data_IF_665803102426
#
_entry.id   IF_665803102426
#
_cell.length_a   1.000
_cell.length_b   1.000
_cell.length_c   1.000
_cell.angle_alpha   90.00
_cell.angle_beta   90.00
_cell.angle_gamma   90.00
#
_symmetry.space_group_name_H-M   'P 1'
#
loop_
_entity.id
_entity.type
_entity.pdbx_description
1 polymer ?
#
# COMPACT_ATOMS: atom_id res chain seq x y z
N UNK A 1 -26.66 -10.35 -45.51
CA UNK A 1 -25.39 -10.71 -45.52
C UNK A 1 -25.27 -9.19 -45.16
N UNK A 2 -25.24 -8.44 -43.90
CA UNK A 2 -24.73 -6.83 -43.53
C UNK A 2 -23.06 -6.23 -44.16
N UNK A 3 -23.73 -5.24 -44.84
CA UNK A 3 -22.33 -4.51 -45.24
C UNK A 3 -21.12 -3.80 -44.31
N UNK A 4 -19.99 -4.19 -45.04
CA UNK A 4 -18.81 -3.67 -43.81
C UNK A 4 -18.69 -2.11 -43.37
N UNK A 5 -19.77 -1.36 -44.55
CA UNK A 5 -19.33 -0.19 -43.63
C UNK A 5 -20.89 0.04 -42.64
N UNK A 6 -21.97 -0.53 -42.22
CA UNK A 6 -22.86 -0.74 -41.55
C UNK A 6 -22.34 -1.29 -40.46
N UNK A 7 -21.11 -2.45 -40.21
CA UNK A 7 -20.81 -2.82 -39.28
C UNK A 7 -20.02 -1.81 -38.41
N UNK A 8 -19.27 -1.19 -39.16
CA UNK A 8 -18.27 0.02 -38.80
C UNK A 8 -18.75 1.22 -37.98
N UNK A 9 -19.93 1.71 -38.62
CA UNK A 9 -20.94 3.34 -38.41
C UNK A 9 -21.68 2.24 -37.22
N UNK A 10 -22.33 1.28 -37.04
CA UNK A 10 -22.76 1.03 -35.69
C UNK A 10 -21.76 0.65 -34.64
N UNK A 11 -21.12 0.19 -35.17
CA UNK A 11 -19.57 -0.08 -33.97
C UNK A 11 -19.24 1.28 -33.28
N UNK A 12 -18.80 2.42 -34.31
CA UNK A 12 -19.21 4.21 -33.85
C UNK A 12 -19.93 4.37 -33.00
N UNK A 13 -20.91 3.75 -33.43
CA UNK A 13 -22.60 4.75 -32.92
C UNK A 13 -22.65 3.90 -31.17
N UNK A 14 -22.32 2.71 -31.00
CA UNK A 14 -22.09 2.00 -29.99
C UNK A 14 -21.49 2.70 -28.56
N UNK A 15 -19.92 2.86 -29.63
CA UNK A 15 -18.67 3.24 -28.29
C UNK A 15 -18.65 4.40 -28.11
N UNK A 16 -20.02 5.55 -29.08
CA UNK A 16 -19.96 6.95 -28.28
C UNK A 16 -21.19 6.80 -27.58
N UNK A 17 -22.04 5.68 -27.97
CA UNK A 17 -23.27 5.66 -26.84
C UNK A 17 -22.44 5.18 -25.25
N UNK A 18 -21.61 4.04 -25.51
CA UNK A 18 -20.92 3.85 -24.09
C UNK A 18 -20.25 4.65 -23.34
N UNK A 19 -19.41 5.08 -24.22
CA UNK A 19 -18.57 5.62 -23.35
C UNK A 19 -19.23 7.34 -23.02
N UNK A 20 -20.69 7.40 -23.53
CA UNK A 20 -21.38 8.56 -23.27
C UNK A 20 -22.01 8.11 -22.03
N UNK A 21 -22.88 6.53 -21.39
CA UNK A 21 -23.17 6.31 -20.66
C UNK A 21 -22.06 6.24 -19.47
N UNK A 22 -21.16 5.64 -19.65
CA UNK A 22 -19.78 5.56 -18.49
C UNK A 22 -19.12 6.16 -17.70
N UNK A 23 -19.28 8.13 -18.67
CA UNK A 23 -19.16 9.32 -18.37
C UNK A 23 -20.45 9.84 -16.94
N UNK A 24 -21.53 9.22 -17.76
CA UNK A 24 -22.59 9.82 -16.93
C UNK A 24 -22.85 8.54 -15.65
N UNK A 25 -22.25 7.21 -15.74
CA UNK A 25 -22.14 6.63 -14.47
C UNK A 25 -20.83 7.21 -13.45
N UNK A 26 -19.93 7.40 -14.09
CA UNK A 26 -18.46 7.83 -12.87
C UNK A 26 -19.48 9.57 -12.78
N UNK A 27 -19.85 10.40 -13.14
CA UNK A 27 -20.40 11.48 -13.00
C UNK A 27 -21.46 11.18 -11.58
N UNK A 28 -22.12 9.87 -11.92
CA UNK A 28 -23.52 9.70 -10.95
C UNK A 28 -22.82 9.40 -9.75
N UNK A 29 -21.42 8.30 -9.04
CA UNK A 29 -20.55 8.07 -8.45
C UNK A 29 -20.24 9.13 -7.71
N UNK A 30 -19.44 9.93 -8.64
CA UNK A 30 -18.74 11.27 -7.73
C UNK A 30 -20.02 11.77 -7.16
N UNK A 31 -21.47 11.89 -7.63
CA UNK A 31 -22.50 12.82 -6.80
C UNK A 31 -22.65 11.88 -5.07
N UNK A 32 -22.76 10.19 -5.55
CA UNK A 32 -23.30 9.68 -4.43
C UNK A 32 -22.29 9.73 -3.39
N UNK A 33 -20.79 9.67 -3.79
CA UNK A 33 -18.55 9.78 -2.83
C UNK A 33 -19.55 11.25 -2.10
N UNK A 34 -19.97 12.24 -2.95
CA UNK A 34 -20.08 13.59 -2.31
C UNK A 34 -21.32 13.59 -1.23
N UNK A 35 -22.20 12.73 -1.60
CA UNK A 35 -23.62 13.07 -0.30
C UNK A 35 -23.47 11.68 0.64
N UNK A 36 -22.23 10.50 0.58
CA UNK A 36 -22.32 9.77 1.63
C UNK A 36 -21.51 10.26 2.15
N UNK A 37 -22.04 9.67 4.01
CA UNK A 37 -21.07 9.91 4.98
C UNK A 37 -20.79 8.34 5.68
N UNK A 38 -21.27 7.47 5.03
CA UNK A 38 -20.76 5.88 5.28
C UNK A 38 -20.76 5.02 4.20
N UNK A 39 -19.51 4.57 3.38
CA UNK A 39 -19.00 4.01 2.48
C UNK A 39 -19.65 2.74 2.43
N UNK A 40 -20.06 1.92 3.43
CA UNK A 40 -20.66 0.78 3.48
C UNK A 40 -22.28 1.12 2.77
N UNK A 41 -22.63 2.13 2.32
CA UNK A 41 -23.94 2.48 1.90
C UNK A 41 -23.55 2.62 0.58
N UNK A 42 -22.45 3.66 0.91
CA UNK A 42 -22.02 3.79 -0.94
C UNK A 42 -21.96 2.42 -1.58
N UNK A 43 -20.87 1.16 -1.30
CA UNK A 43 -21.26 -0.17 -1.94
C UNK A 43 -22.54 -0.52 -1.73
N UNK A 44 -23.33 -0.65 -1.13
CA UNK A 44 -25.07 -1.07 -1.35
C UNK A 44 -25.56 -0.31 -2.88
N UNK A 45 -25.22 0.91 -2.68
CA UNK A 45 -25.86 1.77 -4.41
C UNK A 45 -25.04 1.28 -5.32
N UNK A 46 -24.18 1.07 -5.10
CA UNK A 46 -23.19 0.37 -6.60
C UNK A 46 -23.29 -1.14 -6.52
N UNK A 47 -24.07 -2.17 -5.71
CA UNK A 47 -24.62 -3.18 -6.10
C UNK A 47 -25.88 -3.23 -6.74
N UNK A 48 -26.73 -2.61 -6.42
CA UNK A 48 -27.79 -2.35 -7.18
C UNK A 48 -28.05 -1.11 -8.21
N UNK A 49 -27.03 -0.76 -8.85
CA UNK A 49 -27.51 0.09 -9.46
C UNK A 49 -28.13 -0.46 -10.65
N UNK A 50 -29.20 0.94 -10.84
CA UNK A 50 -30.82 0.47 -11.82
C UNK A 50 -30.30 0.79 -13.08
N UNK A 51 -29.27 1.70 -13.58
CA UNK A 51 -29.19 2.15 -14.98
C UNK A 51 -28.54 1.15 -15.67
N UNK A 52 -27.83 1.33 -16.86
CA UNK A 52 -26.81 0.40 -17.47
C UNK A 52 -25.52 0.73 -16.73
N UNK A 53 -25.05 -0.68 -16.42
CA UNK A 53 -23.55 -0.53 -15.28
C UNK A 53 -22.68 -0.43 -16.14
N UNK A 54 -22.55 0.18 -17.73
CA UNK A 54 -20.98 -0.01 -18.43
C UNK A 54 -20.20 0.68 -17.48
N UNK A 55 -18.85 0.54 -16.95
CA UNK A 55 -17.85 1.72 -16.65
C UNK A 55 -16.24 1.10 -17.80
N UNK A 56 -16.75 0.43 -18.57
CA UNK A 56 -15.93 0.74 -19.83
C UNK A 56 -15.43 1.70 -21.31
N UNK A 57 -14.29 2.05 -21.14
CA UNK A 57 -14.36 3.30 -22.11
C UNK A 57 -13.42 2.37 -23.17
N UNK A 58 -14.49 2.41 -24.18
CA UNK A 58 -14.38 1.70 -25.88
C UNK A 58 -13.27 2.54 -26.57
N UNK A 59 -12.79 2.14 -26.95
CA UNK A 59 -11.48 3.03 -27.87
C UNK A 59 -11.88 2.15 -29.43
N UNK A 60 -12.28 2.09 -30.02
CA UNK A 60 -12.60 1.25 -31.06
C UNK A 60 -11.96 2.27 -32.64
N UNK A 61 -12.84 3.17 -32.46
CA UNK A 61 -12.15 4.68 -33.61
C UNK A 61 -10.35 4.56 -33.49
N UNK A 62 -10.24 5.03 -32.30
CA UNK A 62 -8.75 5.27 -32.14
C UNK A 62 -7.85 4.07 -32.77
N UNK A 63 -8.20 2.73 -32.61
CA UNK A 63 -7.57 1.66 -33.19
C UNK A 63 -7.62 1.49 -34.39
N UNK A 64 -8.87 1.61 -34.99
CA UNK A 64 -8.83 2.03 -36.68
C UNK A 64 -7.82 2.69 -36.70
N UNK A 65 -8.04 3.73 -36.77
CA UNK A 65 -7.13 5.16 -37.73
C UNK A 65 -5.95 4.48 -37.46
N UNK A 66 -5.48 4.36 -36.19
CA UNK A 66 -4.03 3.78 -35.90
C UNK A 66 -3.71 2.80 -36.84
N UNK A 67 -4.34 1.66 -37.00
CA UNK A 67 -4.28 0.62 -38.33
C UNK A 67 -4.05 0.55 -39.23
N UNK A 68 -5.12 1.86 -39.66
CA UNK A 68 -5.24 2.78 -41.38
C UNK A 68 -3.93 3.21 -41.44
N UNK A 69 -3.34 4.67 -40.49
CA UNK A 69 -2.59 4.87 -40.78
C UNK A 69 -1.01 4.18 -40.61
N UNK A 70 -0.67 3.28 -39.76
CA UNK A 70 0.27 2.07 -39.93
C UNK A 70 0.18 1.50 -41.60
N UNK A 71 -0.60 0.50 -41.70
CA UNK A 71 -0.89 0.48 -43.56
C UNK A 71 -0.74 1.45 -44.23
N UNK A 72 -1.41 2.57 -44.66
CA UNK A 72 -0.65 3.86 -45.43
C UNK A 72 0.52 4.12 -45.01
N UNK A 73 1.35 4.38 -43.96
CA UNK A 73 2.79 4.38 -44.13
C UNK A 73 3.58 3.25 -44.82
N UNK A 74 2.90 1.99 -44.74
CA UNK A 74 3.96 0.64 -45.51
C UNK A 74 3.26 1.16 -46.79
N UNK A 75 2.64 1.39 -46.97
CA UNK A 75 2.54 1.75 -49.10
C UNK A 75 3.35 2.94 -48.62
N UNK A 76 2.61 4.17 -48.20
CA UNK A 76 3.75 5.15 -48.15
C UNK A 76 5.48 4.65 -48.78
N UNK A 77 6.16 3.74 -48.01
CA UNK A 77 7.26 3.19 -48.47
C UNK A 77 7.50 2.92 -49.64
N UNK A 78 6.57 1.89 -50.28
CA UNK A 78 6.86 1.21 -51.41
C UNK A 78 6.55 2.24 -52.60
N UNK A 79 5.82 3.02 -52.43
CA UNK A 79 5.58 4.04 -53.75
C UNK A 79 5.52 5.07 -54.07
N UNK A 80 4.82 6.36 -53.12
CA UNK A 80 4.54 7.74 -52.94
C UNK A 80 5.16 8.56 -51.11
N UNK A 81 6.26 9.53 -51.73
CA UNK A 81 6.33 9.93 -49.89
C UNK A 81 4.82 10.41 -49.57
N UNK A 82 4.15 11.21 -50.37
CA UNK A 82 2.85 11.74 -49.97
C UNK A 82 1.83 11.52 -49.03
N UNK A 83 2.11 9.81 -49.21
CA UNK A 83 1.35 9.04 -48.13
C UNK A 83 1.85 9.11 -47.26
N UNK A 84 2.73 9.64 -46.62
CA UNK A 84 3.40 9.93 -45.39
C UNK A 84 2.36 10.75 -44.85
N UNK A 85 2.01 11.86 -45.16
CA UNK A 85 1.22 13.08 -44.79
C UNK A 85 0.08 12.74 -44.58
N UNK A 86 -0.65 11.39 -45.26
CA UNK A 86 -1.97 10.99 -45.00
C UNK A 86 -1.80 9.96 -43.39
N UNK A 87 -0.61 9.39 -43.84
CA UNK A 87 -0.59 8.61 -42.19
C UNK A 87 -0.30 9.59 -40.88
N UNK A 88 0.46 10.26 -40.93
CA UNK A 88 0.56 11.42 -40.13
C UNK A 88 -0.88 11.96 -39.74
N UNK A 89 -2.11 12.68 -40.88
CA UNK A 89 -2.87 12.77 -40.60
C UNK A 89 -4.65 11.90 -39.87
N UNK A 90 -4.40 10.62 -40.13
CA UNK A 90 -4.79 9.65 -39.59
C UNK A 90 -4.62 9.27 -38.46
N UNK A 91 -2.95 9.08 -38.13
CA UNK A 91 -2.84 9.15 -36.47
C UNK A 91 -3.22 10.34 -35.74
N UNK A 92 -2.75 11.29 -36.39
CA UNK A 92 -3.43 12.92 -35.45
C UNK A 92 -4.80 12.63 -35.31
N UNK A 93 -5.74 12.50 -36.07
CA UNK A 93 -6.77 12.27 -35.97
C UNK A 93 -7.62 11.26 -34.99
N UNK A 94 -6.66 10.27 -35.19
CA UNK A 94 -6.53 8.97 -34.35
C UNK A 94 -6.56 10.02 -32.34
N UNK A 95 -5.10 10.29 -32.10
CA UNK A 95 -5.36 10.70 -30.73
C UNK A 95 -6.33 11.94 -30.63
N UNK A 96 -6.95 12.86 -31.59
CA UNK A 96 -7.97 13.38 -31.22
C UNK A 96 -9.16 12.96 -30.56
N UNK A 97 -9.57 11.89 -31.40
CA UNK A 97 -10.76 10.87 -31.33
C UNK A 97 -10.26 10.13 -29.84
N UNK A 98 -9.45 9.94 -29.04
CA UNK A 98 -9.25 9.58 -27.82
C UNK A 98 -9.87 9.54 -27.11
N UNK A 99 -10.80 8.60 -26.01
CA UNK A 99 -11.35 9.01 -24.94
C UNK A 99 -10.76 8.41 -23.69
N UNK A 100 -10.00 9.52 -23.10
CA UNK A 100 -8.95 9.60 -21.96
C UNK A 100 -9.75 8.21 -20.83
N UNK A 101 -9.06 7.04 -20.53
CA UNK A 101 -9.34 6.41 -19.17
C UNK A 101 -9.02 6.92 -17.99
N UNK A 102 -8.13 7.87 -17.93
CA UNK A 102 -7.65 8.79 -16.66
C UNK A 102 -8.58 9.45 -15.53
N UNK A 103 -10.02 9.90 -16.33
CA UNK A 103 -10.94 9.71 -14.93
C UNK A 103 -11.58 9.02 -14.44
N UNK A 104 -11.74 7.89 -15.22
CA UNK A 104 -12.06 6.32 -14.06
C UNK A 104 -11.22 5.67 -13.49
N UNK A 105 -10.05 5.43 -13.60
CA UNK A 105 -9.08 5.21 -13.27
C UNK A 105 -8.35 5.68 -11.84
N UNK A 106 -8.57 7.12 -11.55
CA UNK A 106 -8.87 8.11 -10.86
C UNK A 106 -9.63 7.98 -10.08
N UNK A 107 -10.99 7.46 -10.46
CA UNK A 107 -12.22 7.01 -9.72
C UNK A 107 -12.07 5.58 -8.85
N UNK A 108 -11.52 5.14 -9.58
CA UNK A 108 -11.43 3.66 -9.16
C UNK A 108 -10.42 4.04 -8.18
N UNK A 109 -9.71 4.05 -8.13
CA UNK A 109 -7.88 4.32 -6.98
C UNK A 109 -8.49 5.42 -6.12
N UNK A 110 -9.15 6.00 -6.30
CA UNK A 110 -9.64 6.81 -4.66
C UNK A 110 -10.91 6.19 -4.39
N UNK A 111 -11.64 5.41 -4.21
CA UNK A 111 -13.19 4.65 -4.34
C UNK A 111 -12.16 3.37 -3.17
N UNK A 112 -11.34 2.78 -3.99
CA UNK A 112 -10.29 1.39 -3.51
C UNK A 112 -9.80 2.24 -2.19
N UNK A 113 -8.98 3.32 -2.23
CA UNK A 113 -8.54 3.96 -0.71
C UNK A 113 -9.74 4.43 0.13
N UNK A 114 -10.35 4.71 -0.35
CA UNK A 114 -11.28 5.63 0.71
C UNK A 114 -12.25 4.13 1.24
N UNK A 115 -12.26 2.82 0.45
CA UNK A 115 -12.88 2.02 1.20
C UNK A 115 -12.17 0.96 2.04
N UNK A 116 -10.85 1.18 1.97
CA UNK A 116 -9.76 0.52 2.99
C UNK A 116 -9.46 1.50 4.54
N UNK A 117 -9.43 3.22 3.88
CA UNK A 117 -9.63 4.19 5.20
C UNK A 117 -10.72 3.61 6.06
N UNK A 118 -11.78 3.71 5.48
CA UNK A 118 -13.04 3.15 6.23
C UNK A 118 -13.35 2.09 6.87
N UNK A 119 -12.65 0.67 6.37
CA UNK A 119 -12.64 -0.44 6.82
C UNK A 119 -11.59 -0.84 7.57
N UNK A 120 -10.45 -0.24 7.94
CA UNK A 120 -9.49 -0.50 8.58
C UNK A 120 -9.25 0.82 9.36
N UNK A 121 -10.10 2.17 9.42
CA UNK A 121 -10.36 3.11 10.34
C UNK A 121 -9.19 3.51 10.28
N UNK A 122 -8.31 3.75 8.87
CA UNK A 122 -6.97 4.19 8.43
C UNK A 122 -7.01 5.87 7.66
N UNK A 123 -5.81 6.15 7.71
CA UNK A 123 -6.14 7.52 6.48
C UNK A 123 -4.29 6.91 5.71
N UNK A 124 -4.45 7.41 4.56
CA UNK A 124 -3.41 7.20 3.66
C UNK A 124 -2.91 8.66 3.31
N UNK A 125 -3.23 9.77 3.62
CA UNK A 125 -2.67 11.32 3.51
C UNK A 125 -3.52 11.89 4.30
N UNK A 126 -2.67 11.69 5.82
CA UNK A 126 -3.03 12.85 6.68
C UNK A 126 -2.66 13.77 6.76
N UNK A 127 -2.98 15.02 7.48
CA UNK A 127 -3.00 16.42 7.19
C UNK A 127 -1.59 16.60 8.37
N UNK A 128 -1.05 17.59 8.65
CA UNK A 128 0.38 17.87 9.50
C UNK A 128 -0.44 17.63 10.50
N UNK A 129 -1.50 18.01 10.88
CA UNK A 129 -1.69 18.50 12.30
C UNK A 129 -2.76 17.13 12.75
N UNK A 130 -2.87 15.90 12.27
CA UNK A 130 -3.64 14.76 12.79
C UNK A 130 -3.22 14.09 13.54
N UNK A 131 -1.98 13.71 14.01
CA UNK A 131 -1.06 12.61 14.89
C UNK A 131 0.18 12.95 15.30
N UNK A 132 0.30 12.94 16.45
CA UNK A 132 1.46 13.13 16.96
C UNK A 132 2.58 11.77 17.18
N UNK A 133 2.46 10.89 16.43
CA UNK A 133 3.31 10.07 16.38
C UNK A 133 5.15 10.75 16.40
N UNK A 134 5.97 9.98 17.13
CA UNK A 134 7.09 10.07 17.34
C UNK A 134 7.42 10.08 16.23
N UNK A 135 9.10 10.58 15.50
CA UNK A 135 9.69 10.44 14.44
C UNK A 135 10.10 9.24 14.12
N UNK A 136 9.76 8.66 13.19
CA UNK A 136 11.00 7.10 12.66
C UNK A 136 12.15 7.41 13.37
N UNK A 137 12.66 8.49 12.91
CA UNK A 137 14.50 8.87 12.96
C UNK A 137 14.80 9.20 14.27
N UNK A 138 13.77 8.83 15.20
CA UNK A 138 14.34 8.79 16.95
C UNK A 138 14.47 7.26 17.32
N UNK A 139 14.67 6.72 16.26
CA UNK A 139 14.77 5.30 16.83
C UNK A 139 15.78 4.78 15.87
N UNK A 140 16.67 4.16 16.63
CA UNK A 140 18.05 3.59 16.07
C UNK A 140 17.65 2.62 15.14
N UNK A 141 16.97 2.21 14.57
CA UNK A 141 16.41 1.13 13.54
C UNK A 141 17.08 1.93 12.06
N UNK A 142 16.86 3.26 12.00
CA UNK A 142 17.00 3.98 10.56
C UNK A 142 18.94 4.30 10.86
N UNK A 143 18.47 4.92 8.77
CA UNK A 143 20.41 5.14 8.52
C UNK A 143 20.94 3.98 8.06
N UNK A 144 20.04 2.81 7.83
CA UNK A 144 20.71 1.98 6.65
C UNK A 144 21.70 2.62 5.64
N UNK A 145 21.15 3.30 4.85
CA UNK A 145 21.64 3.69 3.22
C UNK A 145 22.82 4.77 3.71
N UNK A 146 24.05 4.93 2.96
CA UNK A 146 24.84 5.78 3.01
C UNK A 146 24.87 6.71 1.99
N UNK A 147 24.00 6.85 1.10
CA UNK A 147 23.76 7.27 0.07
C UNK A 147 22.32 8.21 0.27
N UNK A 148 20.91 7.61 0.57
CA UNK A 148 19.48 7.95 0.44
C UNK A 148 19.21 7.31 2.24
N UNK A 149 18.16 8.13 2.51
CA UNK A 149 17.26 7.22 3.38
C UNK A 149 16.07 8.37 3.65
N UNK A 150 14.80 7.71 3.46
CA UNK A 150 13.44 8.26 2.92
C UNK A 150 12.31 7.21 3.71
N UNK A 151 11.51 7.85 4.25
CA UNK A 151 9.98 7.08 4.62
C UNK A 151 8.91 7.63 3.99
N UNK A 152 8.38 6.81 3.40
CA UNK A 152 7.55 6.51 2.53
C UNK A 152 5.88 6.16 2.70
N UNK A 153 5.54 6.51 1.73
CA UNK A 153 3.26 5.92 1.82
C UNK A 153 2.84 5.62 3.62
N UNK A 154 3.07 6.94 4.18
CA UNK A 154 2.56 6.99 5.36
C UNK A 154 0.94 6.41 5.83
N UNK A 155 0.85 5.63 6.28
CA UNK A 155 -0.57 5.37 6.45
C UNK A 155 -0.93 5.27 8.20
N UNK A 156 -1.80 6.24 9.09
CA UNK A 156 -1.89 6.61 9.94
C UNK A 156 -3.71 5.67 10.65
N UNK A 157 -3.38 5.87 11.39
CA UNK A 157 -4.54 4.98 12.26
C UNK A 157 -4.32 4.78 13.84
N UNK A 158 -5.57 4.63 14.24
CA UNK A 158 -5.91 4.06 15.94
C UNK A 158 -6.42 3.40 16.28
N UNK A 159 -5.71 2.13 17.32
CA UNK A 159 -6.29 0.95 17.63
C UNK A 159 -6.67 1.61 19.60
N UNK A 160 -8.28 0.81 19.77
CA UNK A 160 -8.88 0.80 21.02
C UNK A 160 -8.82 -0.39 21.24
N UNK A 161 -8.14 -0.45 22.23
CA UNK A 161 -8.35 -1.94 23.15
C UNK A 161 -7.73 -1.63 24.92
N UNK A 162 -9.28 -2.28 25.33
CA UNK A 162 -9.28 -2.31 26.73
C UNK A 162 -9.52 -1.09 27.29
N UNK A 163 -9.96 0.12 26.55
CA UNK A 163 -10.43 1.60 27.00
C UNK A 163 -8.97 2.43 26.69
N UNK A 164 -7.57 2.11 26.17
CA UNK A 164 -6.59 2.60 26.03
C UNK A 164 -6.73 2.78 24.37
N UNK A 165 -5.73 3.56 24.27
CA UNK A 165 -5.92 4.28 23.02
C UNK A 165 -4.31 4.46 22.35
N UNK A 166 -4.22 3.45 20.93
CA UNK A 166 -2.80 2.99 20.49
C UNK A 166 -2.63 4.25 19.20
N UNK A 167 -2.59 5.18 19.01
CA UNK A 167 -2.05 5.77 17.69
C UNK A 167 -1.00 5.23 17.18
N UNK A 168 -1.43 4.82 15.76
CA UNK A 168 -0.02 3.68 15.32
C UNK A 168 0.04 5.03 13.66
N UNK A 169 1.40 4.29 13.10
CA UNK A 169 2.03 4.45 12.39
C UNK A 169 2.84 3.58 11.33
N UNK A 170 1.66 3.51 10.26
CA UNK A 170 2.45 1.91 8.91
C UNK A 170 3.01 3.12 8.55
N UNK A 171 4.83 2.71 7.49
CA UNK A 171 5.12 2.86 6.34
C UNK A 171 6.25 1.80 5.91
N UNK A 172 6.53 2.67 4.99
CA UNK A 172 7.94 2.04 3.65
C UNK A 172 8.82 2.95 4.15
N UNK A 173 9.99 2.18 4.32
CA UNK A 173 11.65 2.60 4.62
C UNK A 173 11.88 2.50 3.50
N UNK A 174 12.38 3.43 2.52
CA UNK A 174 13.50 3.39 1.46
C UNK A 174 14.94 3.70 1.74
N UNK A 175 15.94 2.99 1.43
CA UNK A 175 17.05 3.60 1.50
C UNK A 175 18.01 3.39 0.56
N UNK A 176 19.19 3.54 -0.04
CA UNK A 176 20.03 3.25 -0.62
C UNK A 176 21.28 3.39 -0.30
N UNK A 177 22.14 2.57 -1.13
CA UNK A 177 23.55 2.54 -0.77
C UNK A 177 24.17 2.80 -2.30
N UNK A 178 25.50 3.31 -1.76
CA UNK A 178 26.21 3.80 -3.06
C UNK A 178 27.03 2.61 -3.16
N UNK A 179 27.65 2.36 -4.18
CA UNK A 179 28.70 0.45 -4.26
C UNK A 179 29.10 1.61 -5.70
N UNK A 180 30.99 1.83 -5.32
CA UNK A 180 31.21 2.02 -6.55
C UNK A 180 32.02 0.27 -6.73
N UNK A 181 31.89 0.02 -7.90
CA UNK A 181 32.26 -1.13 -8.59
C UNK A 181 33.58 -0.80 -9.59
N UNK A 182 34.57 -1.73 -9.74
CA UNK A 182 35.42 -1.56 -10.82
C UNK A 182 34.93 -2.70 -12.22
N UNK A 183 34.80 -2.04 -13.47
CA UNK A 183 34.62 -2.52 -14.63
C UNK A 183 35.89 -3.67 -14.67
N UNK A 184 36.07 -4.53 -15.41
CA UNK A 184 37.04 -5.16 -16.40
C UNK A 184 38.29 -4.54 -17.06
N UNK A 185 37.45 -3.22 -16.89
CA UNK A 185 38.75 -2.27 -18.18
C UNK A 185 38.92 -1.27 -17.26
N UNK A 186 38.88 -1.46 -15.87
CA UNK A 186 39.52 -0.40 -14.35
C UNK A 186 38.88 0.90 -14.11
N UNK A 187 37.40 1.02 -15.23
CA UNK A 187 36.95 2.23 -15.10
C UNK A 187 35.67 2.53 -13.55
N UNK A 188 36.24 3.06 -12.62
CA UNK A 188 34.79 2.84 -11.31
C UNK A 188 33.63 3.39 -12.21
N UNK A 189 32.48 2.99 -11.58
CA UNK A 189 31.28 2.50 -11.80
C UNK A 189 30.61 2.75 -10.91
N UNK A 190 30.07 4.02 -10.49
CA UNK A 190 28.75 4.06 -9.29
C UNK A 190 27.72 3.23 -10.05
N UNK A 191 27.18 1.72 -8.97
CA UNK A 191 25.81 1.75 -8.73
C UNK A 191 25.00 2.19 -7.71
N UNK A 192 24.07 2.73 -7.48
CA UNK A 192 22.97 2.52 -6.38
C UNK A 192 22.31 1.41 -5.80
N UNK A 193 21.98 0.76 -5.19
CA UNK A 193 20.97 0.12 -4.68
C UNK A 193 19.79 0.15 -3.82
N UNK A 194 19.00 0.14 -4.10
CA UNK A 194 17.59 0.25 -4.02
C UNK A 194 17.08 -0.95 -2.90
N UNK A 195 16.58 -0.34 -1.93
CA UNK A 195 16.30 -1.28 -0.10
C UNK A 195 14.41 -0.83 0.03
N UNK A 196 13.90 -1.39 0.32
CA UNK A 196 12.63 -1.31 1.11
C UNK A 196 12.38 -2.60 1.98
N UNK A 197 11.88 -1.59 3.16
CA UNK A 197 11.13 -2.06 4.62
C UNK A 197 9.97 -1.61 4.62
N UNK A 198 9.62 -2.04 5.69
CA UNK A 198 7.98 -1.69 6.04
C UNK A 198 7.86 -1.79 7.46
N UNK A 199 7.29 -0.89 8.05
CA UNK A 199 6.91 -1.04 9.96
C UNK A 199 5.90 -0.38 10.33
N UNK A 200 5.67 -0.70 11.29
CA UNK A 200 5.28 -0.08 12.17
C UNK A 200 5.64 0.94 13.91
N UNK A 201 4.87 1.86 13.68
CA UNK A 201 5.44 2.66 14.94
C UNK A 201 3.69 2.73 16.08
N UNK A 202 3.87 2.14 16.94
CA UNK A 202 2.86 1.86 18.11
C UNK A 202 3.11 3.06 19.38
N UNK A 203 2.19 4.34 19.43
CA UNK A 203 2.26 4.96 20.58
C UNK A 203 1.74 4.41 21.50
N UNK A 204 1.89 4.96 22.98
CA UNK A 204 1.29 4.50 24.33
C UNK A 204 1.65 3.08 24.61
N UNK A 205 2.68 2.54 23.84
CA UNK A 205 3.31 1.06 24.28
C UNK A 205 3.19 0.70 26.03
N UNK A 206 2.55 -0.10 26.37
CA UNK A 206 2.89 -0.50 27.86
C UNK A 206 3.95 -0.76 28.46
N UNK A 207 4.99 -0.97 28.26
CA UNK A 207 6.42 -1.26 28.16
C UNK A 207 7.45 -0.23 27.88
N UNK A 208 9.11 -0.07 28.04
CA UNK A 208 9.82 0.83 27.72
C UNK A 208 11.40 0.38 27.85
N UNK A 209 11.58 0.66 26.80
CA UNK A 209 13.51 0.28 26.70
C UNK A 209 13.96 -1.17 26.94
N UNK A 210 12.78 -1.60 25.59
CA UNK A 210 13.51 -2.92 24.76
C UNK A 210 13.89 -3.02 23.50
N UNK A 211 14.66 -3.99 23.39
CA UNK A 211 15.65 -4.10 21.65
C UNK A 211 15.13 -6.28 21.42
N UNK A 212 14.61 -6.38 20.87
CA UNK A 212 15.23 -7.90 19.86
C UNK A 212 15.41 -7.83 18.54
N UNK A 213 16.45 -7.57 17.87
CA UNK A 213 16.77 -7.41 16.59
C UNK A 213 17.56 -8.93 16.39
N UNK A 214 16.78 -8.81 14.58
CA UNK A 214 17.51 -9.93 14.13
C UNK A 214 18.64 -10.26 13.35
N UNK A 215 19.47 -9.11 13.20
CA UNK A 215 20.71 -8.75 12.73
C UNK A 215 21.84 -7.87 13.85
N UNK A 216 22.73 -8.72 14.46
CA UNK A 216 22.99 -8.01 15.88
C UNK A 216 23.38 -6.72 15.66
N UNK A 217 22.88 -5.49 15.25
CA UNK A 217 22.69 -4.33 14.59
C UNK A 217 23.35 -3.62 16.31
N UNK A 218 24.30 -3.40 16.24
CA UNK A 218 24.86 -2.52 17.59
C UNK A 218 24.29 -0.90 17.59
N UNK A 219 23.72 -0.58 17.19
CA UNK A 219 22.98 0.82 17.25
C UNK A 219 21.70 0.51 18.12
N UNK A 220 20.59 -0.41 18.20
CA UNK A 220 19.45 -1.06 18.16
C UNK A 220 19.93 -1.64 19.78
N UNK A 221 21.58 -1.91 20.32
CA UNK A 221 21.50 -2.69 21.89
C UNK A 221 21.68 -1.64 22.90
N UNK A 222 20.28 -2.23 23.75
CA UNK A 222 20.35 -1.10 25.17
C UNK A 222 21.19 -1.61 26.15
N UNK A 223 21.77 -1.14 27.12
CA UNK A 223 22.56 -1.38 27.83
C UNK A 223 22.86 -2.51 28.69
N UNK A 224 21.95 -3.49 28.97
CA UNK A 224 21.86 -4.67 29.30
C UNK A 224 21.66 -5.78 28.43
N UNK A 225 22.27 -6.97 27.83
CA UNK A 225 21.90 -8.05 27.35
C UNK A 225 20.84 -9.05 27.62
N UNK A 226 19.75 -9.84 27.48
CA UNK A 226 19.24 -10.53 27.26
C UNK A 226 19.32 -12.21 27.25
N UNK A 227 18.64 -13.09 27.44
CA UNK A 227 18.59 -14.43 27.43
C UNK A 227 17.23 -14.71 27.31
N UNK A 228 16.08 -15.27 26.97
CA UNK A 228 15.10 -15.24 26.75
C UNK A 228 14.77 -16.72 27.86
N UNK A 229 15.78 -17.53 27.60
CA UNK A 229 15.25 -18.83 27.84
C UNK A 229 15.10 -20.16 27.22
N UNK A 230 15.22 -19.63 25.79
CA UNK A 230 14.55 -20.18 24.89
C UNK A 230 15.71 -19.86 23.48
N UNK A 231 16.40 -21.37 23.85
CA UNK A 231 17.45 -21.55 22.33
C UNK A 231 17.21 -21.10 20.89
N UNK A 232 15.75 -21.39 20.53
CA UNK A 232 15.90 -21.23 19.25
C UNK A 232 15.34 -19.61 18.94
N UNK A 233 14.54 -18.98 20.18
CA UNK A 233 14.60 -17.11 19.89
C UNK A 233 15.51 -16.56 19.70
N UNK A 234 16.52 -17.12 20.88
CA UNK A 234 17.98 -16.80 21.03
C UNK A 234 18.87 -16.64 20.11
N UNK A 235 18.66 -17.68 19.50
CA UNK A 235 19.58 -18.15 18.61
C UNK A 235 19.26 -17.35 16.92
N UNK A 236 17.56 -16.80 16.72
CA UNK A 236 17.31 -15.81 15.85
C UNK A 236 17.42 -14.55 16.11
N UNK A 237 17.33 -13.75 17.18
CA UNK A 237 17.12 -12.67 17.72
C UNK A 237 18.46 -12.12 18.54
N UNK A 238 18.75 -11.25 18.88
CA UNK A 238 19.56 -10.56 19.86
C UNK A 238 18.46 -9.84 20.86
N UNK A 239 18.75 -9.85 22.22
CA UNK A 239 17.56 -9.73 23.11
C UNK A 239 18.59 -8.29 24.02
N UNK A 240 18.29 -7.58 24.50
CA UNK A 240 18.38 -6.34 25.22
C UNK A 240 17.70 -5.47 25.90
N UNK A 241 17.84 -4.77 26.83
CA UNK A 241 17.03 -3.70 27.80
C UNK A 241 17.63 -2.72 28.53
N UNK A 242 17.26 -1.70 29.21
CA UNK A 242 17.89 -0.86 29.92
C UNK A 242 18.24 -1.36 31.59
N UNK A 243 17.32 -2.16 31.37
CA UNK A 243 17.00 -2.87 33.12
C UNK A 243 17.08 -4.55 33.14
N UNK A 244 17.62 -5.70 33.90
CA UNK A 244 17.02 -6.87 33.78
C UNK A 244 15.85 -7.40 34.30
N UNK A 245 15.31 -6.65 35.85
CA UNK A 245 14.19 -6.67 35.87
C UNK A 245 12.76 -6.20 35.06
N UNK A 246 13.18 -5.23 34.08
CA UNK A 246 12.27 -5.13 33.11
C UNK A 246 12.26 -6.24 32.07
N UNK A 247 13.22 -6.45 31.48
CA UNK A 247 13.51 -7.79 30.53
C UNK A 247 12.95 -8.87 30.98
N UNK A 248 13.63 -9.32 32.75
CA UNK A 248 12.52 -10.77 32.91
C UNK A 248 11.11 -10.53 33.10
N UNK A 249 10.71 -9.12 33.25
CA UNK A 249 8.67 -9.40 33.09
C UNK A 249 8.34 -9.01 31.79
N UNK A 250 9.00 -8.77 31.09
CA UNK A 250 8.92 -8.98 29.49
C UNK A 250 8.88 -9.91 28.78
N UNK A 251 9.92 -10.42 29.15
CA UNK A 251 10.47 -12.20 28.49
C UNK A 251 9.87 -13.23 29.12
N UNK A 252 8.44 -13.20 29.89
CA UNK A 252 8.03 -14.05 30.55
C UNK A 252 7.85 -15.42 29.29
N UNK A 253 7.71 -16.77 29.77
CA UNK A 253 7.53 -17.77 29.03
C UNK A 253 6.70 -17.70 27.61
N UNK A 254 5.27 -16.88 28.48
CA UNK A 254 4.28 -16.91 27.50
C UNK A 254 4.27 -15.92 26.19
N UNK A 255 4.81 -14.72 26.87
CA UNK A 255 5.68 -13.60 25.85
C UNK A 255 6.82 -13.93 25.12
N UNK A 256 7.58 -14.94 25.49
CA UNK A 256 8.81 -15.26 24.12
C UNK A 256 8.05 -15.86 22.99
N UNK A 257 7.06 -17.47 23.87
CA UNK A 257 6.26 -17.99 22.89
C UNK A 257 5.38 -17.13 21.60
N UNK A 258 4.41 -15.94 22.30
CA UNK A 258 3.51 -15.41 21.30
C UNK A 258 4.80 -14.17 20.48
N UNK A 259 6.10 -13.33 21.20
CA UNK A 259 6.68 -13.32 20.38
C UNK A 259 7.38 -13.89 19.45
N UNK A 260 7.96 -15.17 19.23
CA UNK A 260 8.18 -16.32 18.52
C UNK A 260 7.30 -16.39 17.34
N UNK A 261 5.78 -16.46 17.45
CA UNK A 261 4.98 -16.58 17.00
C UNK A 261 4.93 -15.31 15.90
N UNK A 262 4.91 -14.36 16.26
CA UNK A 262 4.23 -12.81 15.84
C UNK A 262 5.56 -12.77 14.88
N UNK A 263 6.73 -12.81 15.15
CA UNK A 263 7.59 -12.66 14.31
C UNK A 263 8.33 -13.51 13.58
N UNK A 264 7.61 -15.01 13.52
CA UNK A 264 7.97 -15.67 12.80
C UNK A 264 7.27 -14.81 11.05
N UNK A 265 5.83 -14.79 11.41
CA UNK A 265 5.51 -14.16 10.25
C UNK A 265 6.10 -12.94 10.02
N UNK A 266 6.70 -12.03 11.09
CA UNK A 266 7.13 -10.73 10.12
C UNK A 266 8.62 -10.54 11.11
N UNK A 267 10.08 -11.14 10.68
CA UNK A 267 11.27 -11.19 10.84
C UNK A 267 11.55 -9.80 10.21
N UNK A 268 12.01 -9.55 12.36
CA UNK A 268 12.59 -8.01 11.55
C UNK A 268 13.28 -7.67 13.32
N UNK A 269 13.48 -5.85 12.99
CA UNK A 269 13.59 -5.52 14.32
C UNK A 269 12.61 -5.31 14.92
N UNK A 270 12.44 -5.47 16.56
CA UNK A 270 11.29 -5.10 17.42
C UNK A 270 12.06 -4.11 18.51
N UNK A 271 11.60 -2.84 18.41
CA UNK A 271 12.53 -2.05 18.83
C UNK A 271 11.45 -1.06 19.89
N UNK A 272 11.47 -0.90 21.47
CA UNK A 272 11.07 -0.22 22.09
C UNK A 272 11.20 1.27 22.74
N UNK A 273 11.03 2.21 22.72
CA UNK A 273 11.52 3.55 22.67
C UNK A 273 12.10 3.29 24.36
N UNK A 274 13.58 4.05 24.82
CA UNK A 274 13.56 3.66 26.45
C UNK A 274 13.23 5.08 27.35
N UNK A 275 12.61 6.20 26.39
CA UNK A 275 12.08 7.40 27.03
C UNK A 275 10.72 7.41 26.68
N UNK A 276 10.31 7.34 25.46
CA UNK A 276 9.00 7.41 24.59
C UNK A 276 8.31 6.14 24.82
N UNK A 277 7.36 6.01 25.30
CA UNK A 277 6.37 4.50 25.12
C UNK A 277 5.56 4.63 24.30
N UNK A 278 6.85 4.29 22.91
CA UNK A 278 6.63 3.98 21.94
C UNK A 278 7.53 2.53 21.05
N UNK A 279 6.43 1.69 20.14
CA UNK A 279 7.22 0.17 19.69
C UNK A 279 7.37 1.10 18.11
N UNK A 280 8.47 0.89 17.94
CA UNK A 280 8.79 0.28 16.48
C UNK A 280 8.99 -1.09 15.93
N UNK A 281 8.51 -1.71 15.06
CA UNK A 281 9.00 -2.96 14.20
C UNK A 281 8.85 -2.58 13.10
N UNK A 282 9.89 -3.03 12.50
CA UNK A 282 10.62 -2.53 11.28
C UNK A 282 10.98 -4.41 10.43
N UNK A 283 10.15 -4.66 9.34
CA UNK A 283 10.21 -5.50 8.40
C UNK A 283 10.54 -5.80 7.18
N UNK A 284 10.36 -6.88 6.24
CA UNK A 284 10.76 -7.06 5.03
C UNK A 284 9.54 -7.03 4.09
N UNK A 285 8.18 -7.75 4.93
CA UNK A 285 6.95 -7.62 4.20
C UNK A 285 6.79 -6.43 4.30
N UNK A 286 5.47 -6.26 2.43
CA UNK A 286 4.87 -5.07 2.27
C UNK A 286 3.62 -5.26 3.18
N UNK A 287 3.00 -4.97 4.43
CA UNK A 287 1.90 -4.55 4.92
C UNK A 287 0.94 -3.69 4.42
N UNK A 288 1.76 -2.58 3.57
CA UNK A 288 0.83 -1.10 3.14
C UNK A 288 -0.10 -2.01 1.71
N UNK A 289 0.24 -3.10 1.22
CA UNK A 289 0.02 -3.31 -0.34
C UNK A 289 -2.10 -4.23 0.18
N UNK A 290 -2.52 -3.01 -0.52
CA UNK A 290 -4.10 -4.38 -0.88
C UNK A 290 -3.72 -5.17 -1.61
N UNK A 291 -4.70 -6.46 -1.74
CA UNK A 291 -4.95 -7.62 -1.94
C UNK A 291 -6.27 -6.91 -2.89
N UNK A 292 -6.00 -7.05 -4.46
CA UNK A 292 -6.67 -7.02 -5.31
C UNK A 292 -7.09 -8.13 -6.11
N UNK A 293 -8.81 -8.13 -6.16
CA UNK A 293 -8.82 -9.47 -6.85
C UNK A 293 -8.44 -9.15 -8.60
N UNK A 294 -7.93 -9.79 -9.08
CA UNK A 294 -7.79 -9.43 -10.67
C UNK A 294 -8.23 -9.31 -11.83
N UNK A 295 -10.03 -9.15 -11.71
CA UNK A 295 -10.93 -9.07 -12.59
C UNK A 295 -10.99 -7.56 -12.76
N UNK A 296 -10.72 -7.35 -14.21
CA UNK A 296 -10.80 -5.88 -14.24
C UNK A 296 -12.20 -5.26 -14.28
N UNK A 297 -12.47 -3.72 -14.01
CA UNK A 297 -13.06 -3.72 -13.41
C UNK A 297 -14.22 -3.00 -15.01
N UNK A 298 -15.08 -3.59 -15.28
CA UNK A 298 -15.86 -3.41 -16.67
C UNK A 298 -16.99 -2.91 -16.62
N UNK A 299 -17.69 -3.00 -15.38
CA UNK A 299 -19.18 -2.36 -14.99
C UNK A 299 -19.01 -2.21 -13.44
N UNK A 300 -20.40 -1.21 -12.79
CA UNK A 300 -20.45 -0.38 -11.75
C UNK A 300 -20.91 -2.24 -10.73
N UNK A 301 -21.23 -3.44 -11.28
CA UNK A 301 -21.44 -4.04 -9.82
C UNK A 301 -20.18 -4.77 -9.83
N UNK A 302 -18.99 -5.08 -11.33
CA UNK A 302 -17.89 -5.51 -11.05
C UNK A 302 -16.91 -4.88 -9.58
N UNK A 303 -16.84 -3.39 -9.73
CA UNK A 303 -16.55 -2.12 -8.85
C UNK A 303 -16.50 -2.57 -7.42
N UNK A 304 -17.98 -2.89 -7.51
CA UNK A 304 -19.25 -3.08 -5.98
C UNK A 304 -18.37 -4.31 -5.35
N UNK A 305 -17.82 -5.41 -6.26
CA UNK A 305 -17.99 -6.45 -5.82
C UNK A 305 -16.06 -6.77 -5.58
N UNK A 306 -15.48 -5.78 -5.77
CA UNK A 306 -14.05 -5.92 -5.98
C UNK A 306 -13.86 -4.88 -4.79
N UNK A 307 -14.64 -3.59 -4.45
CA UNK A 307 -14.60 -3.14 -3.11
C UNK A 307 -14.94 -3.70 -2.05
N UNK A 308 -15.40 -4.43 -2.13
CA UNK A 308 -16.44 -5.44 -0.89
C UNK A 308 -15.19 -6.92 -0.57
N UNK A 309 -14.26 -7.53 -1.77
CA UNK A 309 -13.62 -8.52 -1.54
C UNK A 309 -11.88 -7.38 -1.27
N UNK A 310 -12.05 -6.12 -1.06
CA UNK A 310 -10.41 -6.42 -0.90
C UNK A 310 -10.27 -6.22 0.57
N UNK A 311 -9.25 -6.34 0.73
CA UNK A 311 -8.10 -6.84 1.95
C UNK A 311 -7.30 -5.86 2.24
N UNK A 312 -6.25 -6.23 3.29
CA UNK A 312 -4.66 -5.99 3.42
C UNK A 312 -4.26 -7.32 4.23
N UNK A 313 -4.36 -8.26 3.64
CA UNK A 313 -3.93 -9.70 4.93
C UNK A 313 -2.74 -9.11 5.65
N UNK A 314 -1.58 -8.66 4.79
CA UNK A 314 -0.93 -8.68 5.69
C UNK A 314 -0.67 -7.96 6.92
N UNK A 315 -1.78 -6.89 6.90
CA UNK A 315 -2.22 -5.07 7.93
C UNK A 315 -2.44 -6.47 9.20
N UNK A 316 -3.76 -7.52 8.30
CA UNK A 316 -4.57 -7.81 9.34
C UNK A 316 -3.79 -8.63 10.07
N UNK A 317 -3.17 -9.48 9.65
CA UNK A 317 -2.51 -10.68 10.56
C UNK A 317 -1.35 -9.74 11.38
N UNK A 318 -1.03 -8.76 10.97
CA UNK A 318 -0.04 -7.67 11.98
C UNK A 318 -0.27 -7.25 12.86
N UNK A 319 -1.79 -6.58 12.77
CA UNK A 319 -2.67 -6.11 13.30
C UNK A 319 -3.06 -7.27 14.29
N UNK A 320 -3.48 -8.65 14.29
CA UNK A 320 -4.17 -9.36 15.02
C UNK A 320 -2.73 -9.79 16.11
N UNK A 321 -1.82 -9.68 15.52
CA UNK A 321 -0.40 -10.44 16.51
C UNK A 321 -0.31 -8.98 17.19
N UNK A 322 0.15 -7.67 16.93
CA UNK A 322 0.46 -6.28 18.12
C UNK A 322 -0.94 -6.88 18.86
N UNK A 323 -2.02 -6.32 18.73
CA UNK A 323 -3.39 -6.50 19.48
C UNK A 323 -3.14 -7.44 20.49
N UNK A 324 -2.42 -9.02 20.38
CA UNK A 324 -2.63 -9.65 21.34
C UNK A 324 -1.08 -9.64 22.16
N UNK A 325 0.27 -8.65 21.39
CA UNK A 325 0.82 -7.80 22.58
C UNK A 325 0.74 -7.58 23.27
N UNK A 326 0.07 -6.35 23.05
CA UNK A 326 -0.88 -5.07 23.75
C UNK A 326 -1.28 -6.06 24.75
N UNK A 327 -2.50 -6.70 24.71
CA UNK A 327 -3.25 -7.31 25.23
C UNK A 327 -2.35 -8.29 26.80
N UNK A 328 -1.58 -8.81 26.06
CA UNK A 328 -0.60 -9.69 27.28
C UNK A 328 0.37 -8.49 28.34
N UNK A 329 1.18 -7.86 27.46
CA UNK A 329 2.13 -6.95 28.29
C UNK A 329 0.97 -5.83 28.92
N UNK A 330 -0.57 -5.55 28.61
CA UNK A 330 -0.97 -4.96 29.56
C UNK A 330 -0.32 -4.88 30.92
N UNK A 331 -0.58 -4.30 32.04
CA UNK A 331 -0.33 -4.26 33.33
C UNK A 331 -1.89 -4.94 33.73
N UNK A 332 -2.03 -5.87 34.45
CA UNK A 332 -3.27 -6.60 34.78
C UNK A 332 -3.71 -5.42 35.80
N UNK A 333 -4.96 -4.73 35.37
CA UNK A 333 -5.74 -4.20 36.34
C UNK A 333 -6.91 -4.68 37.19
N UNK A 334 -6.45 -5.70 37.69
CA UNK A 334 -7.83 -6.96 38.21
C UNK A 334 -7.31 -6.81 39.55
N UNK A 335 -6.60 -6.37 40.07
CA UNK A 335 -5.97 -6.72 41.10
C UNK A 335 -5.53 -5.00 42.35
N UNK A 336 -6.84 -4.47 42.25
CA UNK A 336 -7.18 -3.25 43.43
C UNK A 336 -8.46 -3.13 43.69
N UNK A 337 -9.39 -4.12 44.19
CA UNK A 337 -10.36 -3.82 44.99
C UNK A 337 -10.20 -4.50 46.24
N UNK A 338 -9.41 -3.66 46.76
CA UNK A 338 -9.66 -4.15 48.41
C UNK A 338 -10.55 -3.75 49.23
#
# INVERSE_FOLDING_TARGET
MNDLPTKIQNAFSQQHVNNGKTQSNIDSINRLLASTENFEHLIEKLKHWQDDPSLSIQNYTFWLFICVGIGVAILAFFTHPILFLFAIASIAFAFYKRTSTKPLNQLIDYLQQKNLEAKYQIRFFPNETDNKIISPYDFPLFGLGDYENSIRNTIYGTWQINGFIYPYMLFNYHYVDEVETRDSDGKTKTEYRHYDLWGIIVENFPTQGISISSKQNRACRLGTKWSSGDIRFDNQYQLSGTNEMRLAKFFSPNHVLMLDQAMSNFKGDFYIHPQHPALCWLFKIDITKPHLPVNQVQTVHDLAAQLESMSMPDYEQLKQSLITILQEVQPNTETNKF
#
